data_IF_872410115870
#
_entry.id   IF_872410115870
#
_cell.length_a   1.000
_cell.length_b   1.000
_cell.length_c   1.000
_cell.angle_alpha   90.00
_cell.angle_beta   90.00
_cell.angle_gamma   90.00
#
_symmetry.space_group_name_H-M   'P 1'
#
loop_
_entity.id
_entity.type
_entity.pdbx_description
1 polymer ?
#
# COMPACT_ATOMS: atom_id res chain seq x y z
N UNK A 1 -17.21 -4.57 9.08
CA UNK A 1 -16.03 -4.27 9.67
C UNK A 1 -16.02 -3.16 9.49
N UNK A 2 -15.25 -1.97 9.90
CA UNK A 2 -14.40 -1.24 9.84
C UNK A 2 -12.78 -1.12 9.34
N UNK A 3 -13.11 -0.14 7.78
CA UNK A 3 -12.34 -0.73 7.05
C UNK A 3 -11.18 0.82 6.84
N UNK A 4 -10.13 0.94 6.82
CA UNK A 4 -9.73 2.22 6.41
C UNK A 4 -8.81 1.99 5.16
N UNK A 5 -8.76 2.93 3.88
CA UNK A 5 -8.50 2.59 2.78
C UNK A 5 -7.72 3.98 2.40
N UNK A 6 -6.46 3.81 2.37
CA UNK A 6 -5.32 4.88 1.39
C UNK A 6 -5.26 4.77 -0.14
N UNK A 7 -4.94 5.96 -0.21
CA UNK A 7 -4.84 6.14 -2.25
C UNK A 7 -6.43 6.07 -2.84
N UNK A 8 -7.20 6.49 -2.01
CA UNK A 8 -8.54 6.78 -2.68
C UNK A 8 -9.58 7.80 -3.35
N UNK A 9 -8.11 8.31 -4.06
CA UNK A 9 -8.32 9.43 -5.19
C UNK A 9 -7.74 8.14 -6.41
N UNK A 10 -7.43 7.29 -6.06
CA UNK A 10 -6.51 6.29 -7.02
C UNK A 10 -7.65 5.50 -7.53
N UNK A 11 -7.06 4.56 -8.75
CA UNK A 11 -8.45 3.83 -9.53
C UNK A 11 -8.66 2.96 -8.62
N UNK A 12 -7.86 1.66 -8.06
CA UNK A 12 -7.63 0.78 -6.76
C UNK A 12 -8.75 0.96 -5.62
N UNK A 13 -8.07 2.48 -4.97
CA UNK A 13 -8.65 2.87 -3.69
C UNK A 13 -9.68 3.19 -3.84
N UNK A 14 -10.68 4.25 -5.31
CA UNK A 14 -12.23 4.20 -5.42
C UNK A 14 -12.97 3.04 -5.32
N UNK A 15 -12.23 2.11 -6.15
CA UNK A 15 -13.20 0.98 -6.58
C UNK A 15 -13.42 -0.15 -5.03
N UNK A 16 -12.43 0.12 -4.07
CA UNK A 16 -11.82 -0.67 -3.22
C UNK A 16 -13.10 0.10 -2.04
N UNK A 17 -13.33 1.29 -2.00
CA UNK A 17 -14.38 1.95 -1.33
C UNK A 17 -15.67 1.74 -1.36
N UNK A 18 -15.97 1.53 -3.01
CA UNK A 18 -17.15 1.24 -3.18
C UNK A 18 -17.56 0.15 -3.07
N UNK A 19 -16.77 -1.02 -3.42
CA UNK A 19 -17.23 -2.33 -3.07
C UNK A 19 -17.28 -2.73 -1.52
N UNK A 20 -16.74 -2.04 -0.65
CA UNK A 20 -16.73 -2.50 0.81
C UNK A 20 -17.97 -2.09 1.09
N UNK A 21 -18.48 -0.81 1.04
CA UNK A 21 -19.94 -0.16 0.91
C UNK A 21 -21.07 -0.80 0.44
N UNK A 22 -20.89 -1.45 -0.71
CA UNK A 22 -21.69 -2.44 -1.51
C UNK A 22 -22.39 -4.01 -0.35
N UNK A 23 -20.99 -3.97 0.17
CA UNK A 23 -20.59 -5.21 0.96
C UNK A 23 -21.39 -5.05 2.32
N UNK A 24 -21.59 -3.40 2.97
CA UNK A 24 -22.29 -2.82 4.80
C UNK A 24 -20.93 -2.73 5.11
N UNK A 25 -19.70 -3.03 4.74
CA UNK A 25 -18.67 -2.32 5.48
C UNK A 25 -18.42 -0.84 5.75
N UNK A 26 -18.16 -0.40 6.83
CA UNK A 26 -17.90 0.90 7.06
C UNK A 26 -16.14 1.34 6.46
N UNK A 27 -16.12 1.74 4.97
CA UNK A 27 -15.05 2.67 4.84
C UNK A 27 -14.54 3.96 5.48
N UNK A 28 -13.08 4.00 5.26
CA UNK A 28 -12.89 5.33 5.73
C UNK A 28 -11.97 5.31 4.62
N UNK A 29 -11.73 6.50 3.86
CA UNK A 29 -11.45 6.50 2.58
C UNK A 29 -9.87 7.86 2.99
N UNK A 30 -8.89 7.80 2.75
CA UNK A 30 -7.85 8.75 3.35
C UNK A 30 -6.93 9.02 2.02
N UNK A 31 -6.26 9.89 1.76
CA UNK A 31 -4.96 10.30 0.21
C UNK A 31 -4.14 11.28 1.25
N UNK A 32 -3.39 11.41 0.42
CA UNK A 32 -2.01 12.13 0.78
C UNK A 32 -2.21 13.70 1.22
N UNK A 33 -3.87 14.56 1.10
CA UNK A 33 -4.37 16.01 1.51
C UNK A 33 -5.01 15.29 3.29
N UNK A 34 -5.06 14.22 3.37
CA UNK A 34 -5.76 13.78 5.13
C UNK A 34 -4.78 12.74 5.80
N UNK A 35 -3.88 12.15 4.97
CA UNK A 35 -3.39 11.35 5.53
C UNK A 35 -2.05 11.18 4.92
N UNK A 36 -0.50 11.71 4.80
CA UNK A 36 0.45 11.73 4.10
C UNK A 36 1.27 10.17 4.93
N UNK A 37 1.75 9.69 3.77
CA UNK A 37 2.03 7.77 4.48
C UNK A 37 3.34 8.40 4.52
N UNK A 38 4.08 8.97 4.30
CA UNK A 38 5.32 8.90 4.24
C UNK A 38 5.71 9.98 5.52
N UNK A 39 4.70 10.53 6.43
CA UNK A 39 4.85 11.25 7.97
C UNK A 39 4.12 10.43 8.68
N UNK A 40 5.06 9.43 9.20
CA UNK A 40 4.76 8.80 10.66
C UNK A 40 4.11 9.33 11.60
N UNK A 41 4.03 10.42 11.94
CA UNK A 41 2.97 11.21 13.40
C UNK A 41 1.46 11.32 12.65
N UNK A 42 1.26 11.93 11.65
CA UNK A 42 0.21 11.58 10.69
C UNK A 42 -0.75 10.36 10.81
N UNK A 43 0.32 9.10 10.14
CA UNK A 43 -0.18 7.96 10.19
C UNK A 43 -0.43 7.51 11.43
N UNK A 44 -0.10 7.36 12.36
CA UNK A 44 -0.17 7.12 13.94
C UNK A 44 -1.58 8.15 14.05
N UNK A 45 -1.53 8.89 14.40
CA UNK A 45 -2.80 9.93 14.40
C UNK A 45 -4.18 9.58 14.16
N UNK A 46 -3.94 8.82 12.50
CA UNK A 46 -5.06 9.38 11.56
C UNK A 46 -6.07 7.82 11.71
N UNK A 47 -4.89 6.54 11.94
CA UNK A 47 -5.41 5.29 12.19
C UNK A 47 -5.50 5.34 13.48
N UNK A 48 -5.02 6.14 14.79
CA UNK A 48 -5.18 5.76 15.74
C UNK A 48 -6.64 6.18 16.14
N UNK A 49 -7.17 7.58 15.78
CA UNK A 49 -7.95 7.99 15.80
C UNK A 49 -9.32 7.38 15.45
N UNK A 50 -9.52 6.37 14.13
CA UNK A 50 -10.09 5.87 13.14
C UNK A 50 -10.45 4.40 13.97
N UNK A 51 -9.56 4.12 14.67
CA UNK A 51 -9.47 2.15 14.96
C UNK A 51 -10.19 1.39 13.98
N UNK A 52 -9.20 1.44 13.31
CA UNK A 52 -9.96 -0.09 11.76
C UNK A 52 -9.34 -0.82 12.49
N UNK A 53 -10.55 -1.81 12.06
CA UNK A 53 -9.98 -3.14 11.95
C UNK A 53 -9.25 -4.16 11.26
N UNK A 54 -9.40 -3.50 9.73
CA UNK A 54 -8.59 -3.61 8.56
C UNK A 54 -7.79 -2.50 7.60
N UNK A 55 -6.80 -2.47 7.26
CA UNK A 55 -5.88 -1.04 6.70
C UNK A 55 -5.82 -1.72 4.99
N UNK A 56 -6.39 -1.43 4.36
CA UNK A 56 -6.24 -1.63 2.67
C UNK A 56 -5.33 -0.65 2.16
N UNK A 57 -3.63 -1.15 1.90
CA UNK A 57 -3.38 0.41 1.45
C UNK A 57 -3.03 -0.25 0.26
N UNK A 58 -3.68 0.97 -0.53
CA UNK A 58 -3.94 1.17 -2.36
C UNK A 58 -2.81 2.68 -2.50
N UNK A 59 -2.16 3.44 -1.37
CA UNK A 59 -1.32 4.07 -1.84
C UNK A 59 -0.34 4.47 -2.40
N UNK A 60 0.31 4.35 -3.46
CA UNK A 60 1.48 3.60 -3.93
C UNK A 60 2.32 5.11 -5.10
N UNK A 61 3.49 5.32 -5.18
CA UNK A 61 3.84 5.52 -6.17
C UNK A 61 4.36 4.44 -7.56
N UNK A 62 3.70 4.71 -8.67
CA UNK A 62 3.18 3.64 -9.78
C UNK A 62 3.41 4.11 -10.92
N UNK A 63 4.32 5.47 -10.94
CA UNK A 63 4.91 5.69 -12.46
C UNK A 63 6.09 4.57 -12.59
N UNK A 64 6.07 3.90 -13.34
CA UNK A 64 7.74 2.80 -12.97
C UNK A 64 8.71 3.12 -13.80
N UNK A 65 8.37 3.77 -14.68
CA UNK A 65 9.55 4.48 -15.63
C UNK A 65 9.73 5.88 -15.32
N UNK A 66 8.91 6.63 -14.07
CA UNK A 66 9.51 7.66 -13.64
C UNK A 66 10.08 7.64 -12.34
N UNK A 67 10.01 6.19 -11.92
CA UNK A 67 10.85 6.11 -10.61
C UNK A 67 11.89 5.56 -10.82
N UNK A 68 12.65 5.17 -12.13
CA UNK A 68 14.22 5.31 -12.44
C UNK A 68 15.01 7.20 -12.17
N UNK A 69 13.67 7.30 -12.48
CA UNK A 69 14.50 9.32 -12.21
C UNK A 69 14.36 9.81 -10.86
N UNK A 70 13.30 9.40 -9.90
CA UNK A 70 13.04 9.70 -8.73
C UNK A 70 12.48 8.43 -7.51
N UNK A 71 14.27 7.45 -7.59
CA UNK A 71 14.45 6.62 -6.83
C UNK A 71 13.77 6.84 -4.93
N UNK A 72 14.44 7.86 -4.27
CA UNK A 72 13.98 8.35 -3.22
C UNK A 72 12.58 8.78 -2.35
N UNK A 73 12.25 9.71 -3.96
CA UNK A 73 10.36 9.33 -3.75
C UNK A 73 9.88 8.12 -3.92
N UNK A 74 10.16 7.32 -4.94
CA UNK A 74 9.24 5.83 -5.18
C UNK A 74 9.80 5.17 -3.85
N UNK A 75 11.15 4.78 -2.73
CA UNK A 75 11.16 4.23 -1.80
C UNK A 75 10.90 4.59 -0.92
N UNK A 76 10.70 5.98 -0.69
CA UNK A 76 9.44 6.57 0.27
C UNK A 76 7.92 6.70 0.76
N UNK A 77 7.82 6.75 -0.99
CA UNK A 77 6.33 6.42 -0.76
C UNK A 77 6.20 4.97 -0.20
N UNK A 78 6.44 3.79 -1.06
CA UNK A 78 6.17 2.33 -1.51
C UNK A 78 7.36 1.71 -0.38
N UNK A 79 8.30 2.23 0.39
CA UNK A 79 8.59 1.37 1.12
C UNK A 79 8.42 2.18 2.81
N UNK A 80 9.62 3.39 2.92
CA UNK A 80 8.64 4.25 4.21
C UNK A 80 6.92 3.91 4.71
N UNK A 81 6.30 4.77 3.66
CA UNK A 81 5.19 4.64 3.84
C UNK A 81 4.04 4.00 4.30
N UNK A 82 4.70 2.47 3.29
CA UNK A 82 4.07 1.03 4.29
C UNK A 82 4.70 0.79 5.39
N UNK A 83 5.72 0.99 5.82
CA UNK A 83 6.29 0.49 6.83
C UNK A 83 5.49 1.56 8.42
N UNK A 84 5.23 2.80 7.79
CA UNK A 84 4.63 3.49 8.44
C UNK A 84 2.96 3.01 9.14
N UNK A 85 2.73 2.45 8.04
CA UNK A 85 1.29 2.02 8.24
C UNK A 85 1.07 0.56 9.17
N UNK A 86 1.94 -0.13 8.53
CA UNK A 86 2.13 -1.16 9.55
C UNK A 86 2.51 -1.86 11.03
N UNK A 87 3.37 -0.57 10.86
CA UNK A 87 3.95 -0.44 12.64
C UNK A 87 2.61 0.05 13.37
N UNK A 88 1.50 0.62 12.87
CA UNK A 88 0.54 1.47 13.76
C UNK A 88 -0.49 0.29 13.71
N UNK A 89 -0.78 -0.64 12.80
CA UNK A 89 -1.52 -1.98 12.86
C UNK A 89 -1.25 -2.47 13.05
N UNK A 90 0.15 -2.80 13.31
CA UNK A 90 0.28 -4.08 14.80
C UNK A 90 -0.08 -3.18 15.64
N UNK A 91 0.37 -2.01 16.29
CA UNK A 91 0.05 -1.50 17.56
C UNK A 91 -1.62 -1.32 17.56
N UNK A 92 -2.22 -1.49 16.92
CA UNK A 92 -3.89 -1.78 17.30
C UNK A 92 -4.54 -2.77 16.77
N UNK A 93 -3.75 -3.79 16.55
CA UNK A 93 -4.19 -5.03 16.54
C UNK A 93 -5.03 -5.30 14.63
N UNK A 94 -4.86 -4.07 14.02
CA UNK A 94 -5.43 -4.09 12.97
C UNK A 94 -4.93 -5.13 11.99
N UNK A 95 -5.58 -5.85 10.63
CA UNK A 95 -5.12 -6.66 9.45
C UNK A 95 -4.92 -5.27 8.74
N UNK A 96 -3.46 -6.06 7.85
CA UNK A 96 -2.96 -5.10 6.72
C UNK A 96 -3.16 -5.57 5.45
N UNK A 97 -3.70 -4.90 4.32
CA UNK A 97 -3.12 -5.50 3.10
C UNK A 97 -2.46 -4.68 2.23
N UNK A 98 -1.38 -5.48 1.76
CA UNK A 98 -0.77 -4.73 1.26
C UNK A 98 -0.76 -5.02 -0.28
N UNK A 99 -0.40 -4.36 -1.56
CA UNK A 99 -0.32 -4.68 -2.92
C UNK A 99 1.02 -4.49 -3.43
N UNK A 100 1.31 -5.64 -3.44
CA UNK A 100 2.69 -6.18 -3.65
C UNK A 100 2.73 -5.75 -5.98
N UNK A 101 3.66 -6.25 -6.30
CA UNK A 101 3.45 -6.53 -7.92
C UNK A 101 4.06 -7.36 -8.04
N UNK A 102 4.27 -7.93 -10.07
CA UNK A 102 4.87 -8.93 -10.33
C UNK A 102 6.35 -8.87 -10.75
N UNK A 103 6.47 -7.10 -10.33
CA UNK A 103 7.63 -6.92 -10.60
C UNK A 103 8.97 -7.43 -9.57
N UNK A 104 8.79 -7.24 -8.41
CA UNK A 104 9.20 -8.06 -7.31
C UNK A 104 10.11 -9.64 -7.83
N UNK A 105 9.74 -10.41 -9.20
CA UNK A 105 10.24 -11.42 -9.84
C UNK A 105 11.28 -10.65 -10.50
N UNK A 106 12.44 -11.37 -11.12
CA UNK A 106 13.76 -11.57 -12.45
C UNK A 106 12.53 -11.44 -13.43
N UNK A 107 11.11 -12.08 -14.03
CA UNK A 107 10.55 -11.81 -15.24
C UNK A 107 11.18 -13.04 -16.12
N UNK A 108 12.53 -13.96 -15.57
CA UNK A 108 12.24 -15.23 -16.39
C UNK A 108 11.55 -16.48 -15.79
N UNK A 109 10.80 -17.11 -16.76
CA UNK A 109 10.09 -18.30 -16.70
C UNK A 109 9.23 -19.11 -17.40
N UNK A 110 8.37 -19.83 -18.06
CA UNK A 110 7.59 -20.21 -18.54
C UNK A 110 6.20 -20.53 -18.34
N UNK A 111 6.16 -20.23 -16.92
CA UNK A 111 4.68 -20.17 -16.00
C UNK A 111 4.63 -19.15 -15.44
N UNK A 112 3.47 -19.23 -14.99
CA UNK A 112 2.47 -18.24 -14.05
C UNK A 112 3.40 -18.33 -12.71
N UNK A 113 3.43 -16.76 -12.38
CA UNK A 113 4.25 -16.75 -10.87
C UNK A 113 2.79 -17.17 -10.11
N UNK A 114 3.22 -18.09 -8.89
CA UNK A 114 2.66 -18.71 -7.21
C UNK A 114 3.30 -17.74 -6.74
N UNK A 115 2.32 -17.68 -5.36
CA UNK A 115 2.95 -16.98 -4.29
C UNK A 115 3.94 -17.12 -3.15
N UNK A 116 4.25 -18.51 -3.61
CA UNK A 116 4.89 -19.03 -2.95
C UNK A 116 6.63 -19.10 -3.51
N UNK A 117 6.77 -18.69 -5.22
CA UNK A 117 7.64 -18.71 -5.68
C UNK A 117 8.64 -17.45 -5.14
N UNK A 118 10.54 -17.60 -4.80
CA UNK A 118 10.98 -16.77 -4.31
C UNK A 118 11.24 -15.71 -5.10
N UNK A 119 10.92 -14.44 -4.59
CA UNK A 119 11.38 -13.48 -4.79
C UNK A 119 12.59 -13.27 -4.85
N UNK A 120 13.15 -12.56 -6.03
CA UNK A 120 14.58 -12.09 -6.18
C UNK A 120 14.54 -10.62 -6.34
N UNK A 121 15.96 -10.31 -6.23
CA UNK A 121 16.35 -8.80 -6.55
C UNK A 121 15.52 -8.35 -7.61
N UNK A 122 14.86 -7.36 -7.59
CA UNK A 122 13.64 -6.86 -8.26
C UNK A 122 14.91 -5.98 -9.72
N UNK A 123 14.57 -5.82 -10.66
CA UNK A 123 15.02 -5.50 -11.81
C UNK A 123 15.21 -4.13 -12.54
N UNK A 124 13.87 -3.15 -11.76
CA UNK A 124 13.12 -1.70 -11.60
C UNK A 124 13.29 -1.43 -10.40
N UNK A 125 13.45 -0.24 -10.05
CA UNK A 125 13.56 0.94 -9.14
C UNK A 125 11.91 0.52 -8.57
N UNK A 126 10.88 0.55 -9.05
CA UNK A 126 9.68 -0.07 -8.75
C UNK A 126 9.32 -1.02 -7.95
N UNK A 127 9.87 -2.37 -8.58
CA UNK A 127 10.01 -3.21 -7.82
C UNK A 127 10.36 -3.60 -6.70
N UNK A 128 11.70 -3.12 -7.00
CA UNK A 128 12.81 -3.00 -5.49
C UNK A 128 12.10 -2.11 -4.11
N UNK A 129 11.42 -0.80 -4.20
CA UNK A 129 10.82 -0.13 -3.76
C UNK A 129 9.31 -1.10 -3.11
N UNK A 130 8.95 -2.00 -3.68
CA UNK A 130 7.67 -2.82 -3.31
C UNK A 130 8.38 -4.30 -2.76
N UNK A 131 9.81 -4.14 -2.91
CA UNK A 131 10.59 -5.85 -2.25
C UNK A 131 10.76 -5.60 -0.63
#
# INVERSE_FOLDING_TARGET
MKVLVTGVKGQLGFDVVNELEKRGHTAIGVDVDTMDITNSEQVESVIKANMPEAVIHCAAYTAVDLAEDNKELCDKINGEGTENIAKVCKEINAKLMYISTDYVFNGEGERPWQPDDTVTIPLNEYGYSKY
#
